data_IF_900255333474
#
_entry.id   IF_900255333474
#
_cell.length_a   1.000
_cell.length_b   1.000
_cell.length_c   1.000
_cell.angle_alpha   90.00
_cell.angle_beta   90.00
_cell.angle_gamma   90.00
#
_symmetry.space_group_name_H-M   'P 1'
#
loop_
_entity.id
_entity.type
_entity.pdbx_description
1 polymer ?
#
# COMPACT_ATOMS: atom_id res chain seq x y z
N UNK A 1 11.43 -9.06 -21.49
CA UNK A 1 11.86 -9.03 -20.35
C UNK A 1 10.57 -8.40 -19.49
N UNK A 2 9.82 -9.47 -18.55
CA UNK A 2 8.93 -8.98 -17.88
C UNK A 2 8.54 -10.37 -17.18
N UNK A 3 9.70 -10.30 -16.05
CA UNK A 3 9.38 -11.31 -15.35
C UNK A 3 9.31 -10.93 -14.09
N UNK A 4 9.81 -9.53 -13.64
CA UNK A 4 9.90 -9.06 -12.46
C UNK A 4 8.76 -8.62 -11.74
N UNK A 5 7.48 -8.78 -11.89
CA UNK A 5 6.55 -8.11 -11.89
C UNK A 5 5.53 -9.23 -11.14
N UNK A 6 5.90 -9.94 -11.16
CA UNK A 6 4.90 -11.25 -10.46
C UNK A 6 4.71 -11.97 -8.92
N UNK A 7 5.79 -11.17 -8.73
CA UNK A 7 6.23 -12.24 -7.14
C UNK A 7 6.54 -10.61 -6.18
N UNK A 8 5.41 -9.64 -5.88
CA UNK A 8 5.07 -8.58 -4.98
C UNK A 8 4.79 -9.58 -3.60
N UNK A 9 5.83 -10.36 -2.47
CA UNK A 9 5.89 -9.59 -1.46
C UNK A 9 5.99 -8.36 -1.17
N UNK A 10 4.64 -7.13 -1.20
CA UNK A 10 4.66 -6.11 -0.74
C UNK A 10 5.16 -5.66 0.85
N UNK A 11 6.32 -5.61 0.70
CA UNK A 11 7.87 -5.54 1.51
C UNK A 11 6.84 -4.44 2.42
N UNK A 12 6.48 -4.91 3.33
CA UNK A 12 6.13 -3.47 4.98
C UNK A 12 7.76 -2.31 4.42
N UNK A 13 8.39 -2.35 4.38
CA UNK A 13 8.97 -1.29 3.48
C UNK A 13 8.60 -0.43 2.64
N UNK A 14 7.87 -1.03 1.46
CA UNK A 14 7.27 -0.23 0.45
C UNK A 14 5.60 0.29 1.17
N UNK A 15 5.45 -0.68 1.74
CA UNK A 15 3.96 0.20 2.79
C UNK A 15 4.41 1.51 3.37
N UNK A 16 5.56 1.21 4.12
CA UNK A 16 6.54 2.14 4.98
C UNK A 16 6.59 3.59 4.42
N UNK A 17 7.17 3.64 3.33
CA UNK A 17 7.96 4.30 2.18
C UNK A 17 6.32 5.19 1.83
N UNK A 18 5.38 4.52 1.14
CA UNK A 18 4.45 5.00 0.84
C UNK A 18 3.44 5.71 1.65
N UNK A 19 3.31 5.12 3.15
CA UNK A 19 2.97 5.95 4.00
C UNK A 19 4.17 7.16 4.25
N UNK A 20 4.91 7.46 4.11
CA UNK A 20 5.67 8.41 4.23
C UNK A 20 5.65 9.31 3.41
N UNK A 21 5.56 8.95 2.18
CA UNK A 21 5.43 10.27 1.29
C UNK A 21 3.88 10.34 1.54
N UNK A 22 2.70 9.80 1.89
CA UNK A 22 1.21 10.48 1.68
C UNK A 22 1.54 11.24 3.04
N UNK A 23 2.25 10.72 4.04
CA UNK A 23 2.53 12.33 5.15
C UNK A 23 3.16 13.57 4.85
N UNK A 24 4.17 13.26 3.75
CA UNK A 24 5.04 14.76 3.24
C UNK A 24 3.80 15.39 2.35
N UNK A 25 3.27 14.68 1.73
CA UNK A 25 2.04 15.13 1.04
C UNK A 25 1.10 15.85 1.26
N UNK A 26 0.57 15.15 3.00
CA UNK A 26 -0.54 15.71 3.55
C UNK A 26 -0.32 17.04 4.28
N UNK A 27 1.19 16.96 4.53
CA UNK A 27 1.49 18.30 5.30
C UNK A 27 1.72 19.35 4.28
N UNK A 28 2.29 19.22 2.90
CA UNK A 28 2.64 20.20 2.14
C UNK A 28 1.14 20.80 1.65
N UNK A 29 -0.05 19.93 1.55
CA UNK A 29 -1.04 21.16 1.41
C UNK A 29 -2.35 21.37 2.50
N UNK A 30 -1.35 21.14 3.47
CA UNK A 30 -1.81 22.05 4.57
C UNK A 30 -1.34 22.95 5.15
N UNK A 31 -0.13 23.55 4.62
CA UNK A 31 1.34 24.06 4.32
C UNK A 31 1.65 24.26 5.83
N UNK A 32 1.85 22.62 6.65
CA UNK A 32 2.30 23.13 7.83
C UNK A 32 3.70 22.44 7.57
N UNK A 33 4.77 22.88 8.39
CA UNK A 33 5.33 21.84 9.18
C UNK A 33 6.44 21.29 10.24
N UNK A 34 7.04 20.55 10.23
CA UNK A 34 7.16 19.69 11.21
C UNK A 34 7.23 20.41 13.16
N UNK A 35 7.58 21.70 12.82
CA UNK A 35 7.93 22.26 13.97
C UNK A 35 6.77 23.37 14.58
N UNK A 36 5.65 22.67 13.98
CA UNK A 36 4.34 22.83 13.99
C UNK A 36 3.80 22.43 15.12
N UNK A 37 4.62 20.66 15.24
CA UNK A 37 4.29 19.57 15.93
C UNK A 37 2.76 18.95 16.08
N UNK A 38 2.49 19.44 14.71
CA UNK A 38 0.57 18.85 14.83
C UNK A 38 0.30 17.16 14.24
N UNK A 39 -0.26 16.69 15.11
CA UNK A 39 -0.98 14.82 15.20
C UNK A 39 -0.63 14.53 13.91
N UNK A 40 -0.41 13.59 13.63
CA UNK A 40 -0.76 13.04 12.44
C UNK A 40 -2.55 12.96 12.52
N UNK A 41 -3.21 12.67 13.27
CA UNK A 41 -4.16 12.29 13.98
C UNK A 41 -5.31 14.13 13.13
N UNK A 42 -4.90 14.50 13.70
CA UNK A 42 -5.48 16.17 13.58
C UNK A 42 -5.46 16.39 11.82
N UNK A 43 -4.08 16.17 11.39
CA UNK A 43 -3.59 15.85 9.79
C UNK A 43 -4.69 15.32 9.26
N UNK A 44 -4.75 14.07 9.41
CA UNK A 44 -5.82 13.14 8.52
C UNK A 44 -7.30 13.23 8.94
N UNK A 45 -7.92 14.37 10.15
CA UNK A 45 -9.30 14.78 10.19
C UNK A 45 -9.52 15.81 9.07
N UNK A 46 -8.22 16.76 8.72
CA UNK A 46 -8.51 17.95 7.52
C UNK A 46 -8.54 17.57 6.60
N UNK A 47 -7.30 16.76 6.06
CA UNK A 47 -6.88 16.03 4.50
C UNK A 47 -8.61 15.07 4.28
N UNK A 48 -8.93 14.04 5.59
CA UNK A 48 -10.17 13.15 5.16
C UNK A 48 -9.31 12.06 4.00
N UNK A 49 -8.09 12.40 3.89
CA UNK A 49 -7.40 10.90 3.11
C UNK A 49 -7.25 9.64 3.74
N UNK A 50 -7.73 8.95 2.93
CA UNK A 50 -7.91 7.51 3.41
C UNK A 50 -6.41 7.00 3.26
N UNK A 51 -6.38 6.11 4.28
CA UNK A 51 -4.96 5.43 4.88
C UNK A 51 -4.22 4.73 3.50
N UNK A 52 -2.86 4.46 2.64
CA UNK A 52 -2.70 4.20 1.93
C UNK A 52 -2.20 2.98 2.24
N UNK A 53 -2.13 2.17 3.55
CA UNK A 53 -2.14 1.04 3.85
C UNK A 53 -3.30 0.17 3.82
N UNK A 54 -4.60 1.08 4.05
CA UNK A 54 -6.24 -0.27 3.53
C UNK A 54 -5.94 -0.07 2.45
N UNK A 55 -5.77 1.08 1.65
CA UNK A 55 -5.91 1.14 -0.09
C UNK A 55 -4.87 -0.16 -0.18
N UNK A 56 -3.77 -0.27 -0.24
CA UNK A 56 -2.86 -1.28 -0.60
C UNK A 56 -3.58 -2.31 0.06
N UNK A 57 -3.56 -2.58 1.22
CA UNK A 57 -4.51 -4.11 1.29
C UNK A 57 -5.42 -4.82 0.71
N UNK A 58 -6.69 -3.52 0.26
CA UNK A 58 -7.73 -3.82 -0.38
C UNK A 58 -7.45 -4.08 -1.68
N UNK A 59 -6.44 -3.34 -2.26
CA UNK A 59 -5.80 -3.83 -3.57
C UNK A 59 -4.92 -5.43 -3.76
N UNK A 60 -4.49 -5.95 -2.57
CA UNK A 60 -4.01 -7.33 -1.95
C UNK A 60 -4.97 -8.17 -2.37
N UNK A 61 -5.99 -8.17 -1.35
CA UNK A 61 -7.22 -8.84 -1.74
C UNK A 61 -8.21 -9.12 -2.54
N UNK A 62 -8.16 -7.81 -3.55
CA UNK A 62 -8.41 -7.89 -4.76
C UNK A 62 -8.10 -8.42 -5.65
N UNK A 63 -6.80 -8.84 -5.45
CA UNK A 63 -5.73 -9.58 -6.69
C UNK A 63 -5.56 -10.99 -6.24
N UNK A 64 -5.22 -11.55 -4.93
CA UNK A 64 -5.43 -12.21 -4.20
C UNK A 64 -6.99 -13.03 -4.92
N UNK A 65 -8.09 -12.20 -4.95
CA UNK A 65 -9.18 -13.27 -4.74
C UNK A 65 -9.67 -13.15 -6.97
N UNK A 66 -8.33 -12.32 -7.38
CA UNK A 66 -8.48 -12.68 -9.15
C UNK A 66 -7.73 -13.40 -9.12
N UNK A 67 -6.03 -13.74 -8.51
CA UNK A 67 -5.40 -15.06 -8.62
C UNK A 67 -6.71 -16.22 -8.40
N UNK A 68 -7.05 -16.48 -7.52
CA UNK A 68 -7.96 -17.26 -6.89
C UNK A 68 -9.06 -17.49 -7.85
N UNK A 69 -9.73 -16.90 -8.73
CA UNK A 69 -10.50 -16.88 -9.89
C UNK A 69 -10.29 -17.08 -10.98
N UNK A 70 -8.72 -16.88 -11.49
CA UNK A 70 -8.23 -17.66 -12.44
C UNK A 70 -8.10 -18.89 -12.48
N UNK A 71 -8.78 -19.81 -13.06
CA UNK A 71 -8.73 -21.02 -13.38
C UNK A 71 -7.38 -21.51 -14.41
N UNK A 72 -6.36 -20.97 -14.11
CA UNK A 72 -5.27 -21.31 -14.84
C UNK A 72 -4.55 -22.51 -13.98
N UNK A 73 -4.55 -23.68 -14.06
CA UNK A 73 -4.43 -24.95 -13.15
C UNK A 73 -2.57 -24.76 -12.92
N UNK A 74 -2.31 -24.22 -12.75
CA UNK A 74 -0.79 -23.56 -11.86
C UNK A 74 -0.71 -23.76 -10.24
N UNK A 75 -1.73 -24.01 -9.78
CA UNK A 75 -2.05 -24.48 -8.08
C UNK A 75 -1.18 -25.70 -8.28
N UNK A 76 -0.82 -26.35 -9.29
CA UNK A 76 0.10 -28.07 -9.03
C UNK A 76 1.23 -27.50 -8.40
N UNK A 77 1.79 -26.78 -9.32
CA UNK A 77 3.62 -26.99 -9.47
C UNK A 77 4.39 -26.24 -8.05
N UNK A 78 3.78 -25.71 -7.16
CA UNK A 78 4.19 -25.62 -5.63
C UNK A 78 4.24 -26.57 -4.78
N UNK A 79 4.88 -28.21 -5.49
CA UNK A 79 5.14 -29.19 -5.12
C UNK A 79 6.84 -29.08 -4.43
N UNK A 80 7.38 -28.73 -3.25
CA UNK A 80 8.63 -29.41 -3.12
C UNK A 80 9.56 -28.88 -3.66
N UNK A 81 10.85 -27.24 -3.40
CA UNK A 81 11.61 -27.81 -3.14
C UNK A 81 12.21 -26.59 -2.60
#
# INVERSE_FOLDING_TARGET
>A
MTYGTETWPLTMGHIRRLRVTQRAMERAMLEVSLRDQIRNEEIRRRTRVSDIAQLVAKLMWQWAGHIVRRTDGRWVSLKVL
#
